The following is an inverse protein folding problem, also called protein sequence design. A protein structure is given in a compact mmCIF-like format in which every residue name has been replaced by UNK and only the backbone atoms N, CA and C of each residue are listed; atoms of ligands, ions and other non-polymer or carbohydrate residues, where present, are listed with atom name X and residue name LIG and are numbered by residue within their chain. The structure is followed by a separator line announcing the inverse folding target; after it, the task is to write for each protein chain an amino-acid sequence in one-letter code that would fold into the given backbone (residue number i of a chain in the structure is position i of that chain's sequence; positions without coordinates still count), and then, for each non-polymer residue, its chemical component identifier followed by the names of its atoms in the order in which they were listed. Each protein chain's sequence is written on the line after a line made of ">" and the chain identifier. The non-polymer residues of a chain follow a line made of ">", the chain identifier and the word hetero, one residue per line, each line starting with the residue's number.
data_IF_535786955175
#
_entry.id   IF_535786955175
#
_cell.length_a   1.000
_cell.length_b   1.000
_cell.length_c   1.000
_cell.angle_alpha   90.00
_cell.angle_beta   90.00
_cell.angle_gamma   90.00
#
_symmetry.space_group_name_H-M   'P 1'
#
loop_
_entity.id
_entity.type
_entity.pdbx_description
1 polymer ?
#
# COMPACT_ATOMS: atom_id res chain seq x y z
N UNK A 1 -1.82 11.59 5.83
CA UNK A 1 -1.53 11.44 4.64
C UNK A 1 -2.44 11.63 3.43
N UNK A 2 -2.22 12.56 2.57
CA UNK A 2 -3.12 12.46 1.42
C UNK A 2 -2.74 11.14 0.35
N UNK A 3 -3.59 10.83 -0.74
CA UNK A 3 -3.16 9.32 -1.56
C UNK A 3 -1.93 9.25 -2.00
N UNK A 4 -1.67 10.72 -2.53
CA UNK A 4 -0.54 10.77 -3.36
C UNK A 4 1.00 10.77 -2.70
N UNK A 5 0.94 11.48 -0.98
CA UNK A 5 2.01 11.42 -0.17
C UNK A 5 2.22 9.82 0.43
N UNK A 6 0.77 9.26 0.31
CA UNK A 6 1.14 8.30 1.05
C UNK A 6 1.92 7.28 -0.35
N UNK A 7 0.97 6.74 -1.25
CA UNK A 7 2.03 6.31 -2.74
C UNK A 7 3.21 6.67 -2.87
N UNK A 8 3.62 8.03 -2.63
CA UNK A 8 5.20 8.33 -2.96
C UNK A 8 5.85 7.98 -2.13
N UNK A 9 5.72 6.80 -1.10
CA UNK A 9 6.51 6.51 0.20
C UNK A 9 6.78 5.03 -0.61
N UNK A 10 6.19 4.70 -1.01
CA UNK A 10 6.43 3.48 -2.05
C UNK A 10 8.43 3.79 -3.23
N UNK A 11 9.19 2.86 -3.00
CA UNK A 11 10.07 3.26 -4.23
C UNK A 11 9.56 2.83 -5.68
N UNK A 12 10.08 2.95 -6.86
CA UNK A 12 9.70 2.94 -8.39
C UNK A 12 9.45 1.58 -8.30
N UNK A 13 10.63 0.24 -7.78
CA UNK A 13 9.96 -1.24 -7.68
C UNK A 13 9.00 -1.45 -6.92
N UNK A 14 8.76 -0.89 -5.75
CA UNK A 14 7.80 -1.64 -4.84
C UNK A 14 6.64 -0.71 -5.95
N UNK A 15 6.17 0.16 -6.54
CA UNK A 15 4.93 0.94 -7.36
C UNK A 15 4.94 -0.35 -8.30
N UNK A 16 5.90 -0.87 -8.94
CA UNK A 16 5.88 -1.81 -9.92
C UNK A 16 5.46 -2.77 -9.88
N UNK A 17 5.37 -3.15 -8.59
CA UNK A 17 5.08 -4.61 -7.98
C UNK A 17 3.78 -4.65 -8.14
N UNK A 18 3.53 -3.31 -7.18
CA UNK A 18 1.62 -3.11 -6.62
C UNK A 18 0.96 -3.19 -8.40
N UNK A 19 1.70 -2.65 -9.05
CA UNK A 19 0.47 -2.15 -10.44
C UNK A 19 0.84 -3.67 -11.66
N UNK A 20 1.71 -4.29 -11.29
CA UNK A 20 1.85 -5.63 -12.45
C UNK A 20 1.54 -6.71 -11.24
N UNK A 21 0.79 -6.66 -9.75
CA UNK A 21 0.29 -7.98 -9.09
C UNK A 21 -0.58 -8.52 -9.74
N UNK A 22 -1.11 -9.48 -9.18
CA UNK A 22 -2.43 -10.19 -9.78
C UNK A 22 -2.92 -10.84 -8.51
N UNK A 23 -1.76 -10.79 -7.48
CA UNK A 23 -2.64 -11.32 -5.92
C UNK A 23 -4.24 -10.79 -5.51
N UNK A 24 -5.39 -10.78 -5.75
CA UNK A 24 -6.86 -10.46 -5.75
C UNK A 24 -6.95 -9.13 -4.77
N UNK A 25 -6.05 -9.82 -2.83
CA UNK A 25 -6.06 -8.75 -2.17
C UNK A 25 -5.05 -7.38 -2.46
N UNK A 26 -4.23 -7.27 -3.35
CA UNK A 26 -3.41 -6.30 -4.06
C UNK A 26 -4.00 -5.63 -4.90
N UNK A 27 -4.89 -6.19 -5.49
CA UNK A 27 -5.71 -5.76 -6.83
C UNK A 27 -6.70 -4.99 -6.25
N UNK A 28 -7.03 -5.81 -5.27
CA UNK A 28 -8.29 -4.88 -4.69
C UNK A 28 -7.90 -3.49 -3.84
N UNK A 29 -6.86 -3.69 -2.84
CA UNK A 29 -6.63 -2.55 -2.42
C UNK A 29 -5.98 -1.07 -2.56
N UNK A 30 -5.04 -1.64 -4.26
CA UNK A 30 -5.01 -0.39 -5.25
C UNK A 30 -5.71 0.11 -5.86
N UNK A 31 -6.88 -0.86 -6.14
CA UNK A 31 -8.07 -0.05 -6.73
C UNK A 31 -8.63 0.98 -5.62
N UNK A 32 -8.81 0.27 -4.49
CA UNK A 32 -9.74 1.01 -3.26
C UNK A 32 -8.91 2.62 -3.03
N UNK A 33 -7.63 2.21 -3.05
CA UNK A 33 -6.57 3.00 -2.87
C UNK A 33 -6.68 4.60 -4.26
N UNK A 34 -7.08 3.94 -5.50
CA UNK A 34 -7.45 5.17 -6.48
C UNK A 34 -8.93 5.52 -6.68
N UNK A 35 -9.61 5.34 -5.60
CA UNK A 35 -10.23 6.04 -5.68
C UNK A 35 -11.03 6.56 -4.05
N UNK A 36 -9.42 6.40 -3.68
CA UNK A 36 -9.62 7.08 -1.70
C UNK A 36 -10.20 8.35 -1.87
N UNK A 37 -10.76 8.80 -0.90
CA UNK A 37 -11.14 10.10 -1.30
C UNK A 37 -10.76 10.61 0.59
N UNK A 38 -9.99 11.67 0.87
CA UNK A 38 -9.60 12.53 1.67
C UNK A 38 -8.51 11.63 2.06
N UNK A 39 -7.48 11.72 3.79
CA UNK A 39 -6.65 11.50 4.00
C UNK A 39 -6.07 9.80 4.38
N UNK A 40 -5.43 9.30 4.03
CA UNK A 40 -4.76 7.76 4.33
C UNK A 40 -3.79 7.62 5.97
N UNK A 41 -4.80 7.04 6.88
CA UNK A 41 -4.37 7.20 8.10
C UNK A 41 -3.57 5.78 8.32
N UNK A 42 -2.83 5.77 8.99
CA UNK A 42 -1.90 4.63 9.36
C UNK A 42 -2.48 3.46 10.26
N UNK A 43 -3.73 3.90 10.98
CA UNK A 43 -4.51 3.28 11.58
C UNK A 43 -5.77 2.57 10.88
N UNK A 44 -5.94 2.72 9.37
CA UNK A 44 -7.17 2.61 8.96
C UNK A 44 -6.87 0.56 8.65
N UNK A 45 -7.79 0.01 8.30
CA UNK A 45 -7.98 -1.24 8.14
C UNK A 45 -7.93 -1.71 7.46
N UNK A 46 -8.37 -1.08 5.89
CA UNK A 46 -8.19 -0.99 4.44
C UNK A 46 -6.45 -1.44 4.63
N UNK A 47 -6.33 0.40 4.82
CA UNK A 47 -4.66 0.31 4.77
C UNK A 47 -3.91 -0.66 5.15
N UNK A 48 -4.38 -1.47 6.21
CA UNK A 48 -3.47 -2.08 7.07
C UNK A 48 -3.56 -3.74 6.26
N UNK A 49 -4.61 -3.85 6.12
CA UNK A 49 -4.99 -5.11 5.04
C UNK A 49 -4.35 -5.19 3.77
N UNK A 50 -4.35 -4.02 3.15
CA UNK A 50 -3.48 -3.96 2.07
C UNK A 50 -1.67 -4.07 2.06
N UNK A 51 -1.10 -3.48 3.17
CA UNK A 51 0.01 -3.71 3.59
C UNK A 51 0.36 -4.74 3.47
N UNK A 52 -0.65 -5.75 4.57
CA UNK A 52 -0.20 -6.95 4.85
C UNK A 52 -0.17 -7.95 4.05
N UNK A 53 -1.07 -7.79 2.84
CA UNK A 53 -1.20 -8.36 1.45
C UNK A 53 0.12 -8.04 1.08
N UNK A 54 0.61 -6.88 0.35
CA UNK A 54 2.03 -6.75 -0.15
C UNK A 54 3.11 -7.11 0.65
N UNK A 55 2.98 -7.43 2.34
CA UNK A 55 4.36 -8.46 2.75
C UNK A 55 4.08 -9.77 2.01
N UNK A 56 3.10 -10.71 2.14
CA UNK A 56 2.82 -11.69 2.48
C UNK A 56 3.21 -12.08 0.93
N UNK A 57 3.16 -11.43 0.11
CA UNK A 57 3.07 -11.29 -1.70
C UNK A 57 4.56 -10.92 -1.79
N UNK A 58 5.61 -10.33 -1.20
CA UNK A 58 6.44 -10.28 -1.39
C UNK A 58 7.11 -8.73 -2.36
N UNK A 59 5.99 -7.76 -1.99
CA UNK A 59 6.22 -6.52 -2.57
C UNK A 59 7.09 -5.74 -1.82
N UNK A 60 6.80 -5.84 -0.76
CA UNK A 60 7.17 -5.07 0.20
C UNK A 60 7.79 -6.12 1.37
N UNK A 61 8.67 -5.82 2.66
CA UNK A 61 8.78 -6.43 3.93
C UNK A 61 8.45 -6.28 4.61
N UNK A 62 8.38 -6.75 6.12
CA UNK A 62 7.81 -6.27 7.09
C UNK A 62 8.23 -4.63 7.24
N UNK A 63 9.46 -4.36 7.76
CA UNK A 63 9.86 -3.71 7.92
C UNK A 63 9.82 -2.45 7.02
N UNK A 64 9.89 -2.44 5.65
CA UNK A 64 9.38 -1.66 4.74
C UNK A 64 7.53 -1.05 5.45
N UNK A 65 7.28 -2.41 5.53
CA UNK A 65 5.51 -2.06 6.36
C UNK A 65 5.34 -0.67 7.32
N UNK A 66 6.53 -1.27 8.02
CA UNK A 66 6.61 -0.40 9.17
C UNK A 66 6.94 0.79 9.24
N UNK A 67 7.82 0.98 8.05
CA UNK A 67 8.64 2.58 7.58
C UNK A 67 7.28 3.59 7.09
N UNK A 68 6.75 2.95 6.06
CA UNK A 68 5.66 3.73 5.20
C UNK A 68 4.40 3.98 6.40
N UNK A 69 4.35 2.99 7.52
CA UNK A 69 3.30 3.12 8.30
C UNK A 69 3.32 4.45 9.23
N UNK A 70 4.95 4.71 9.39
CA UNK A 70 5.34 5.81 10.27
C UNK A 70 5.68 7.15 9.83
N UNK A 71 5.03 7.30 8.33
CA UNK A 71 5.26 8.84 7.92
C UNK A 71 3.71 8.99 7.58
#
# INVERSE_FOLDING_TARGET
>A
ATVADFYAEFTGTEKYLIQSSTVPAIVVARGDLAMWRGDVWSDNVDVLAGLDAMVEAGVITAERKIEILKK
#
